data_IF_723347611949
#
_entry.id   IF_723347611949
#
_cell.length_a   1.000
_cell.length_b   1.000
_cell.length_c   1.000
_cell.angle_alpha   90.00
_cell.angle_beta   90.00
_cell.angle_gamma   90.00
#
_symmetry.space_group_name_H-M   'P 1'
#
loop_
_entity.id
_entity.type
_entity.pdbx_description
1 polymer ?
#
# COMPACT_ATOMS: atom_id res chain seq x y z
N UNK A 1 -4.69 11.97 10.08
CA UNK A 1 -3.66 11.44 9.46
C UNK A 1 -4.22 10.23 10.46
N UNK A 2 -4.27 10.13 11.88
CA UNK A 2 -3.94 8.62 12.07
C UNK A 2 -5.40 7.88 11.98
N UNK A 3 -6.13 8.09 11.67
CA UNK A 3 -7.70 7.78 11.45
C UNK A 3 -7.72 7.52 10.24
N UNK A 4 -7.49 7.41 9.12
CA UNK A 4 -7.72 7.39 7.90
C UNK A 4 -6.71 6.37 7.55
N UNK A 5 -5.42 6.63 7.62
CA UNK A 5 -4.41 5.22 7.70
C UNK A 5 -4.87 4.05 8.10
N UNK A 6 -5.52 4.01 9.80
CA UNK A 6 -6.53 2.83 10.29
C UNK A 6 -7.11 2.54 8.82
N UNK A 7 -8.36 3.20 8.39
CA UNK A 7 -9.15 2.60 7.56
C UNK A 7 -8.30 2.01 6.52
N UNK A 8 -7.50 2.65 6.02
CA UNK A 8 -6.59 2.15 4.76
C UNK A 8 -6.17 0.86 4.98
N UNK A 9 -5.62 0.55 6.31
CA UNK A 9 -4.97 -0.64 6.51
C UNK A 9 -5.98 -1.74 6.51
N UNK A 10 -7.31 -1.29 6.97
CA UNK A 10 -8.24 -2.41 7.36
C UNK A 10 -8.97 -3.02 5.71
N UNK A 11 -8.78 -1.78 4.88
CA UNK A 11 -9.68 -1.84 3.64
C UNK A 11 -8.38 -3.25 3.00
N UNK A 12 -7.43 -2.80 3.10
CA UNK A 12 -6.22 -3.67 2.59
C UNK A 12 -6.03 -4.75 3.03
N UNK A 13 -6.23 -5.01 4.65
CA UNK A 13 -6.19 -6.51 4.81
C UNK A 13 -7.53 -7.58 4.89
N UNK A 14 -8.49 -6.85 4.85
CA UNK A 14 -9.52 -7.63 4.43
C UNK A 14 -9.69 -7.99 2.51
N UNK A 15 -9.18 -7.16 1.64
CA UNK A 15 -8.69 -7.24 0.37
C UNK A 15 -8.07 -8.78 0.59
N UNK A 16 -7.15 -8.61 0.82
CA UNK A 16 -5.71 -9.60 0.97
C UNK A 16 -5.89 -10.90 1.92
N UNK A 17 -6.68 -10.77 2.94
CA UNK A 17 -7.76 -12.05 3.49
C UNK A 17 -8.36 -12.78 2.32
N UNK A 18 -9.55 -11.82 1.48
CA UNK A 18 -10.69 -12.34 0.66
C UNK A 18 -9.57 -13.13 -0.25
N UNK A 19 -8.62 -12.56 -0.72
CA UNK A 19 -7.88 -12.95 -1.35
C UNK A 19 -7.12 -14.41 -1.25
N UNK A 20 -6.93 -14.73 -0.34
CA UNK A 20 -6.20 -15.67 0.70
C UNK A 20 -6.99 -17.20 0.56
N UNK A 21 -8.31 -16.42 0.39
CA UNK A 21 -9.77 -17.16 1.21
C UNK A 21 -10.03 -17.95 -0.31
N UNK A 22 -9.99 -17.55 -1.40
CA UNK A 22 -10.26 -17.56 -2.87
C UNK A 22 -9.22 -18.50 -3.57
N UNK A 23 -9.61 -19.38 -4.07
CA UNK A 23 -8.57 -20.57 -5.01
C UNK A 23 -8.57 -20.04 -5.67
N UNK A 24 -9.05 -18.92 -6.56
CA UNK A 24 -9.10 -18.20 -8.03
C UNK A 24 -8.70 -17.37 -7.87
N UNK A 25 -8.11 -16.78 -7.10
CA UNK A 25 -7.31 -15.83 -6.72
C UNK A 25 -5.66 -15.42 -5.91
N UNK A 26 -4.95 -14.68 -6.56
CA UNK A 26 -3.34 -14.51 -6.38
C UNK A 26 -3.41 -13.34 -5.36
N UNK A 27 -3.06 -13.49 -3.96
CA UNK A 27 -2.71 -12.24 -3.37
C UNK A 27 -1.71 -11.26 -4.13
N UNK A 28 -0.82 -11.52 -4.60
CA UNK A 28 0.01 -10.70 -5.58
C UNK A 28 -0.94 -9.93 -6.54
N UNK A 29 -1.52 -10.91 -7.03
CA UNK A 29 -2.64 -10.01 -8.30
C UNK A 29 -3.88 -9.12 -7.52
N UNK A 30 -4.27 -9.10 -6.43
CA UNK A 30 -5.35 -8.74 -5.68
C UNK A 30 -4.30 -7.36 -5.21
N UNK A 31 -3.12 -7.29 -5.19
CA UNK A 31 -2.10 -6.22 -4.18
C UNK A 31 -1.93 -5.20 -5.64
N UNK A 32 -1.47 -6.25 -6.75
CA UNK A 32 -1.35 -5.13 -7.98
C UNK A 32 -2.75 -4.23 -8.64
N UNK A 33 -3.63 -4.99 -8.20
CA UNK A 33 -4.98 -4.34 -8.38
C UNK A 33 -5.54 -3.20 -7.44
N UNK A 34 -5.39 -3.59 -6.18
CA UNK A 34 -5.12 -2.32 -5.43
C UNK A 34 -4.51 -1.43 -5.59
N UNK A 35 -3.44 -1.38 -5.86
CA UNK A 35 -3.13 -0.18 -6.31
C UNK A 35 -2.88 0.36 -7.41
N UNK A 36 -2.96 -0.25 -8.50
CA UNK A 36 -4.08 0.29 -9.79
C UNK A 36 -5.31 1.16 -9.33
N UNK A 37 -6.25 0.61 -8.57
CA UNK A 37 -7.62 1.54 -8.63
C UNK A 37 -7.28 2.98 -8.01
N UNK A 38 -6.52 2.41 -6.37
CA UNK A 38 -6.04 4.13 -6.13
C UNK A 38 -5.24 5.21 -6.72
N UNK A 39 -3.96 4.69 -7.72
CA UNK A 39 -4.27 5.24 -8.46
C UNK A 39 -4.70 6.11 -9.35
N UNK A 40 -5.80 5.69 -9.63
CA UNK A 40 -6.58 5.73 -10.43
C UNK A 40 -7.84 6.86 -9.89
N UNK A 41 -7.59 6.62 -8.60
CA UNK A 41 -8.82 7.48 -7.66
C UNK A 41 -7.49 8.96 -7.61
N UNK A 42 -6.73 8.51 -7.37
CA UNK A 42 -5.59 9.49 -7.35
C UNK A 42 -5.84 10.45 -8.50
N UNK A 43 -5.52 9.84 -9.51
CA UNK A 43 -5.09 10.71 -10.79
C UNK A 43 -6.29 12.01 -11.59
N UNK A 44 -7.43 11.97 -10.18
CA UNK A 44 -8.01 12.43 -10.12
C UNK A 44 -7.99 14.15 -10.05
N UNK A 45 -6.75 13.80 -8.87
CA UNK A 45 -6.79 15.01 -8.34
C UNK A 45 -5.06 15.58 -8.53
N UNK A 46 -4.01 14.16 -9.01
CA UNK A 46 -2.84 14.99 -9.24
C UNK A 46 -2.50 14.59 -10.75
N UNK A 47 -0.95 15.03 -10.68
CA UNK A 47 -0.92 14.92 -12.00
C UNK A 47 0.48 13.71 -12.35
N UNK A 48 0.55 13.09 -13.32
CA UNK A 48 1.30 11.50 -12.68
C UNK A 48 2.31 11.62 -13.21
N UNK A 49 2.84 13.31 -12.76
CA UNK A 49 4.32 13.55 -12.00
C UNK A 49 4.47 13.49 -10.32
N UNK A 50 3.38 13.89 -10.19
CA UNK A 50 2.94 14.22 -8.00
C UNK A 50 3.05 12.34 -7.86
N UNK A 51 2.16 11.79 -8.53
CA UNK A 51 1.56 10.71 -8.53
C UNK A 51 3.11 9.51 -8.38
N UNK A 52 4.02 9.63 -8.78
CA UNK A 52 5.60 9.12 -9.72
C UNK A 52 6.04 9.54 -8.27
N UNK A 53 6.21 10.49 -7.99
CA UNK A 53 7.11 10.80 -7.10
C UNK A 53 6.61 10.62 -5.04
N UNK A 54 5.31 10.35 -4.83
CA UNK A 54 4.63 9.90 -4.00
C UNK A 54 4.54 8.57 -4.08
N UNK A 55 4.79 7.98 -4.82
CA UNK A 55 5.04 6.37 -4.98
C UNK A 55 6.70 6.09 -4.60
N UNK A 56 7.24 6.82 -5.45
CA UNK A 56 8.69 6.64 -5.07
C UNK A 56 9.51 6.97 -3.24
N UNK A 57 8.51 8.22 -2.70
CA UNK A 57 8.66 8.64 -1.63
C UNK A 57 7.96 7.08 -0.66
N UNK A 58 6.80 6.48 -1.11
CA UNK A 58 6.34 5.68 -0.19
C UNK A 58 7.44 4.55 -0.39
N UNK A 59 8.32 4.26 -1.34
CA UNK A 59 9.13 3.07 -2.11
C UNK A 59 10.68 2.98 -0.51
N UNK A 60 11.24 4.39 -0.97
CA UNK A 60 11.80 4.76 0.19
C UNK A 60 11.67 4.65 1.35
N UNK A 61 10.66 4.94 1.92
CA UNK A 61 10.38 4.55 3.29
C UNK A 61 9.83 3.24 3.59
N UNK A 62 9.54 2.60 2.75
CA UNK A 62 8.84 0.67 3.10
C UNK A 62 10.68 -0.06 3.08
N UNK A 63 12.13 0.86 2.68
CA UNK A 63 13.45 0.02 2.95
C UNK A 63 13.99 0.67 4.22
N UNK A 64 13.10 1.64 4.70
CA UNK A 64 13.64 2.06 6.03
C UNK A 64 12.83 1.45 7.25
N UNK A 65 12.16 0.80 7.09
CA UNK A 65 11.43 -0.03 8.70
C UNK A 65 12.09 -0.70 8.53
N UNK A 66 12.85 -1.62 7.66
CA UNK A 66 13.51 -2.82 7.79
C UNK A 66 14.93 -2.45 8.20
N UNK A 67 15.37 -2.06 9.48
CA UNK A 67 16.39 -1.60 10.40
C UNK A 67 16.85 -1.45 11.50
N UNK A 68 15.95 -1.58 12.63
CA UNK A 68 16.61 -0.32 13.93
C UNK A 68 16.03 -2.08 14.81
N UNK A 69 17.08 -2.98 15.24
CA UNK A 69 17.62 -3.38 16.04
C UNK A 69 18.42 -2.55 16.42
N UNK A 70 18.00 -2.14 17.77
CA UNK A 70 18.39 -1.21 18.76
C UNK A 70 18.81 -1.99 19.97
N UNK A 71 20.15 -2.86 19.54
CA UNK A 71 21.61 -3.47 20.31
C UNK A 71 21.55 -1.68 21.18
N UNK A 72 20.89 -1.49 22.57
CA UNK A 72 21.21 -0.34 22.92
C UNK A 72 21.06 -0.61 24.32
N UNK A 73 21.87 -0.72 25.11
CA UNK A 73 21.95 -0.97 26.49
C UNK A 73 21.20 -2.47 27.38
#
# INVERSE_FOLDING_TARGET
MAGEFKIAQQAIRDAMETAAAENSMSQDAMGRALLAELLQALSKQSSSAELKDMVDYQLENLSTDSFVITRGC
#
